data_IF_607608453127
#
_entry.id   IF_607608453127
#
_cell.length_a   1.000
_cell.length_b   1.000
_cell.length_c   1.000
_cell.angle_alpha   90.00
_cell.angle_beta   90.00
_cell.angle_gamma   90.00
#
_symmetry.space_group_name_H-M   'P 1'
#
loop_
_entity.id
_entity.type
_entity.pdbx_description
1 polymer ?
#
# COMPACT_ATOMS: atom_id res chain seq x y z
N UNK A 1 -1.65 -18.96 7.90
CA UNK A 1 -1.44 -17.76 9.35
C UNK A 1 -1.15 -16.65 8.32
N UNK A 2 -1.68 -15.69 8.53
CA UNK A 2 -2.21 -14.43 7.94
C UNK A 2 -0.48 -13.76 8.23
N UNK A 3 0.11 -12.35 7.91
CA UNK A 3 0.81 -12.09 7.73
C UNK A 3 0.97 -10.26 8.81
N UNK A 4 1.40 -10.18 9.77
CA UNK A 4 1.31 -9.09 10.79
C UNK A 4 2.69 -8.68 10.82
N UNK A 5 2.35 -7.36 10.77
CA UNK A 5 2.95 -6.64 11.56
C UNK A 5 2.46 -5.28 12.87
N UNK A 6 3.26 -5.59 14.01
CA UNK A 6 3.21 -5.02 15.35
C UNK A 6 4.16 -3.98 15.59
N UNK A 7 3.81 -2.88 16.20
CA UNK A 7 4.30 -1.49 16.17
C UNK A 7 4.01 -1.27 17.37
N UNK A 8 5.07 -1.26 18.39
CA UNK A 8 4.82 -1.04 20.12
C UNK A 8 5.54 0.38 20.40
N UNK A 9 4.92 0.83 20.73
CA UNK A 9 5.82 1.98 21.70
C UNK A 9 5.55 1.83 22.98
N UNK A 10 6.85 1.84 23.37
CA UNK A 10 7.39 1.39 24.80
C UNK A 10 7.78 2.74 25.75
N UNK A 11 7.45 2.46 27.06
CA UNK A 11 8.81 3.15 27.80
C UNK A 11 9.59 3.82 27.72
N UNK A 12 10.51 4.59 27.67
CA UNK A 12 11.94 4.87 27.57
C UNK A 12 12.89 4.27 28.27
N UNK A 13 12.46 4.19 29.70
CA UNK A 13 12.98 3.91 30.94
C UNK A 13 13.04 2.11 31.24
N UNK A 14 12.34 1.26 29.89
CA UNK A 14 12.02 0.48 30.57
C UNK A 14 12.69 -0.70 29.40
N UNK A 15 13.47 -1.66 29.66
CA UNK A 15 14.03 -2.56 28.57
C UNK A 15 13.35 -3.63 27.55
N UNK A 16 13.72 -3.18 26.29
CA UNK A 16 12.68 -3.99 25.41
C UNK A 16 12.72 -5.53 25.66
N UNK A 17 13.57 -6.31 26.11
CA UNK A 17 13.33 -7.38 26.25
C UNK A 17 12.01 -8.12 26.95
N UNK A 18 11.67 -7.27 28.16
CA UNK A 18 9.92 -7.58 28.40
C UNK A 18 9.00 -7.58 27.14
N UNK A 19 9.16 -6.61 26.15
CA UNK A 19 8.19 -6.37 25.38
C UNK A 19 8.31 -7.75 24.75
N UNK A 20 9.40 -8.13 24.37
CA UNK A 20 10.22 -9.61 24.25
C UNK A 20 9.43 -10.62 24.11
N UNK A 21 9.47 -10.88 25.50
CA UNK A 21 8.59 -11.98 26.41
C UNK A 21 7.28 -11.52 26.24
N UNK A 22 6.52 -10.81 26.37
CA UNK A 22 5.39 -11.00 26.26
C UNK A 22 4.95 -11.24 24.75
N UNK A 23 5.70 -10.87 23.22
CA UNK A 23 5.14 -11.05 21.98
C UNK A 23 5.69 -12.44 21.84
N UNK A 24 6.52 -13.06 22.44
CA UNK A 24 7.29 -14.38 22.25
C UNK A 24 6.41 -15.23 23.13
N UNK A 25 5.79 -15.18 24.21
CA UNK A 25 4.73 -15.73 24.85
C UNK A 25 3.26 -15.76 24.29
N UNK A 26 3.17 -15.29 23.52
CA UNK A 26 1.78 -15.48 22.80
C UNK A 26 2.10 -15.93 21.35
N UNK A 27 2.82 -15.99 20.50
CA UNK A 27 3.37 -15.83 19.20
C UNK A 27 4.35 -16.87 19.04
N UNK A 28 4.81 -17.69 20.07
CA UNK A 28 6.20 -18.35 19.78
C UNK A 28 7.54 -17.97 19.23
N UNK A 29 8.64 -17.58 19.68
CA UNK A 29 9.39 -17.39 18.81
C UNK A 29 9.87 -17.42 17.24
N UNK A 30 8.89 -18.73 16.87
CA UNK A 30 9.40 -19.76 15.59
C UNK A 30 8.80 -18.77 14.94
N UNK A 31 8.11 -18.07 15.28
CA UNK A 31 6.55 -17.20 14.13
C UNK A 31 7.12 -15.83 13.74
N UNK A 32 8.43 -15.49 14.46
CA UNK A 32 8.75 -13.89 14.67
C UNK A 32 9.90 -13.99 13.29
N UNK A 33 9.39 -13.18 12.46
CA UNK A 33 10.20 -13.49 11.37
C UNK A 33 11.34 -12.09 11.34
N UNK A 34 11.16 -11.16 11.94
CA UNK A 34 12.12 -9.86 12.44
C UNK A 34 11.79 -9.16 13.36
N UNK A 35 12.61 -8.43 14.01
CA UNK A 35 12.57 -7.55 15.03
C UNK A 35 13.12 -6.26 14.85
N UNK A 36 12.27 -5.33 15.11
CA UNK A 36 13.60 -4.20 14.55
C UNK A 36 12.85 -2.96 15.65
N UNK A 37 14.23 -2.36 16.30
CA UNK A 37 14.35 -1.13 17.11
C UNK A 37 14.44 -0.02 16.21
N UNK A 38 13.31 0.81 15.87
CA UNK A 38 13.72 2.28 15.12
C UNK A 38 14.46 3.18 16.30
N UNK A 39 15.43 4.16 15.61
CA UNK A 39 16.59 4.70 15.63
C UNK A 39 15.37 6.26 16.33
N UNK A 40 14.20 6.55 15.42
CA UNK A 40 13.96 7.46 16.30
C UNK A 40 12.78 7.47 17.45
N UNK A 41 13.40 8.35 18.51
CA UNK A 41 12.68 8.10 19.72
C UNK A 41 11.47 9.02 20.19
N UNK A 42 11.48 10.01 19.06
CA UNK A 42 11.01 11.63 20.01
C UNK A 42 9.39 11.15 19.75
N UNK A 43 8.74 11.74 20.68
CA UNK A 43 7.18 11.67 20.11
C UNK A 43 6.64 12.97 19.67
N UNK A 44 5.46 12.66 18.94
CA UNK A 44 5.11 13.82 18.73
C UNK A 44 4.32 14.74 19.80
N UNK A 45 4.17 14.38 20.70
CA UNK A 45 3.52 15.20 21.99
C UNK A 45 3.54 14.03 23.52
N UNK A 46 3.55 14.65 24.20
CA UNK A 46 4.42 13.77 25.53
C UNK A 46 3.01 12.84 25.91
N UNK A 47 3.70 11.80 25.82
CA UNK A 47 3.15 10.60 26.70
C UNK A 47 3.84 10.12 28.17
N UNK A 48 2.59 9.92 29.22
CA UNK A 48 3.06 9.82 30.62
C UNK A 48 3.98 10.46 30.98
N UNK A 49 4.12 12.03 30.27
CA UNK A 49 4.79 13.34 30.52
C UNK A 49 6.50 13.14 30.43
N UNK A 50 6.84 12.01 28.90
CA UNK A 50 7.73 11.67 28.69
C UNK A 50 7.84 12.36 26.83
N UNK A 51 8.80 12.54 26.38
CA UNK A 51 8.95 13.35 25.24
C UNK A 51 9.76 12.26 24.20
N UNK A 52 9.90 11.11 24.89
CA UNK A 52 10.81 9.96 24.62
C UNK A 52 9.95 8.59 24.53
N UNK A 53 10.42 7.59 23.69
CA UNK A 53 9.78 6.24 23.63
C UNK A 53 10.58 5.44 22.78
N UNK A 54 10.54 4.26 23.49
CA UNK A 54 11.37 3.16 22.40
C UNK A 54 10.27 2.81 21.77
N UNK A 55 10.72 2.47 20.26
CA UNK A 55 10.06 2.00 19.12
C UNK A 55 10.32 0.72 18.19
N UNK A 56 9.58 -0.34 18.69
CA UNK A 56 9.93 -1.84 18.28
C UNK A 56 8.88 -2.07 17.22
N UNK A 57 9.07 -2.80 15.90
CA UNK A 57 8.40 -3.68 15.00
C UNK A 57 8.93 -4.50 14.68
N UNK A 58 7.85 -5.54 14.91
CA UNK A 58 7.85 -7.31 15.46
C UNK A 58 6.86 -7.60 13.86
N UNK A 59 8.17 -8.20 12.98
CA UNK A 59 7.46 -8.98 11.10
C UNK A 59 6.83 -10.40 11.98
N UNK A 60 5.70 -10.81 11.94
CA UNK A 60 5.68 -12.19 12.38
C UNK A 60 4.05 -12.88 11.66
N UNK A 61 4.18 -14.12 11.11
CA UNK A 61 2.79 -15.26 11.07
C UNK A 61 2.10 -15.45 12.24
N UNK A 62 1.03 -15.53 12.22
CA UNK A 62 -0.09 -15.72 13.32
C UNK A 62 -1.21 -16.07 12.70
N UNK A 63 -1.65 -16.77 13.72
CA UNK A 63 -3.74 -17.07 13.57
C UNK A 63 -4.18 -15.80 14.24
N UNK A 64 -5.47 -15.38 13.57
CA UNK A 64 -6.06 -14.15 14.05
C UNK A 64 -6.27 -14.00 15.22
N UNK A 65 -6.76 -15.50 15.82
CA UNK A 65 -7.58 -15.34 17.23
C UNK A 65 -6.20 -14.76 18.23
N UNK A 66 -4.95 -15.14 18.48
CA UNK A 66 -3.73 -15.08 19.04
C UNK A 66 -3.40 -13.62 19.00
N UNK A 67 -4.23 -12.50 17.87
CA UNK A 67 -3.90 -11.01 18.21
C UNK A 67 -4.68 -10.54 19.19
N UNK A 68 -5.69 -10.92 19.68
CA UNK A 68 -6.72 -11.13 20.28
C UNK A 68 -6.55 -10.79 21.79
N UNK A 69 -5.73 -11.70 21.96
CA UNK A 69 -4.39 -12.50 23.70
C UNK A 69 -3.50 -11.92 23.40
N UNK A 70 -2.96 -11.27 22.43
CA UNK A 70 -1.37 -10.31 22.50
C UNK A 70 -1.80 -9.22 22.74
N UNK A 71 -2.88 -8.19 21.90
CA UNK A 71 -3.43 -6.98 22.47
C UNK A 71 -4.19 -6.56 24.53
N UNK A 72 -4.76 -8.16 24.52
CA UNK A 72 -4.75 -8.08 25.99
C UNK A 72 -3.93 -8.16 26.81
N UNK A 73 -2.91 -8.80 26.40
CA UNK A 73 -1.49 -8.82 27.22
C UNK A 73 -0.52 -7.50 27.28
N UNK A 74 -0.81 -6.99 25.96
CA UNK A 74 0.10 -5.82 25.90
C UNK A 74 -1.09 -4.68 26.90
N UNK A 75 -2.01 -4.78 26.83
CA UNK A 75 -2.64 -3.78 27.50
C UNK A 75 -2.72 -3.32 29.23
N UNK A 76 -2.31 -4.85 29.26
CA UNK A 76 -1.80 -5.22 31.06
C UNK A 76 -0.67 -4.85 31.15
N UNK A 77 0.49 -4.95 30.71
CA UNK A 77 1.65 -3.89 30.46
C UNK A 77 1.98 -2.58 30.54
N UNK A 78 1.23 -1.91 31.46
CA UNK A 78 1.35 -0.77 31.78
C UNK A 78 2.69 0.06 30.76
N UNK A 79 3.95 -0.39 30.93
CA UNK A 79 5.00 -0.11 29.68
C UNK A 79 4.94 -0.13 28.93
N UNK A 80 3.83 -0.45 27.98
CA UNK A 80 3.55 -0.79 26.68
C UNK A 80 2.69 0.78 26.51
N UNK A 81 2.98 1.75 26.18
CA UNK A 81 2.18 3.04 25.84
C UNK A 81 1.05 2.98 24.98
N UNK A 82 1.32 2.43 23.58
CA UNK A 82 0.44 2.26 22.57
C UNK A 82 0.98 0.66 21.53
N UNK A 83 0.20 0.42 20.75
CA UNK A 83 0.14 -0.50 20.05
C UNK A 83 -0.45 -0.83 18.96
N UNK A 84 -0.09 -1.24 17.81
CA UNK A 84 -0.72 -1.24 16.38
C UNK A 84 -0.18 -2.39 15.60
N UNK A 85 -1.21 -3.27 15.09
CA UNK A 85 -1.65 -3.83 14.92
C UNK A 85 -1.97 -3.87 13.45
N UNK A 86 -1.25 -4.48 12.29
CA UNK A 86 -1.70 -4.48 10.97
C UNK A 86 -1.60 -5.86 10.44
N UNK A 87 -2.52 -6.26 9.57
CA UNK A 87 -2.79 -7.43 8.85
C UNK A 87 -2.30 -7.00 7.25
N UNK A 88 -0.95 -7.66 6.99
CA UNK A 88 -0.21 -7.50 5.57
C UNK A 88 -1.15 -8.21 4.74
N UNK A 89 -1.50 -9.13 4.79
CA UNK A 89 -2.06 -9.81 3.75
C UNK A 89 -3.93 -9.51 3.51
N UNK A 90 -4.60 -8.67 4.29
CA UNK A 90 -5.90 -7.87 4.46
C UNK A 90 -5.94 -6.20 4.26
N UNK A 91 -4.96 -6.29 4.70
CA UNK A 91 -5.04 -4.54 5.03
C UNK A 91 -5.33 -3.67 3.67
N UNK A 92 -6.57 -2.49 3.73
CA UNK A 92 -7.19 -1.45 2.25
C UNK A 92 -6.39 -1.12 1.85
N UNK A 93 -5.45 -1.75 0.81
CA UNK A 93 -4.45 -0.18 -0.12
C UNK A 93 -2.98 -0.84 0.23
N UNK A 94 -2.69 -2.05 0.73
CA UNK A 94 -1.18 -3.09 0.92
C UNK A 94 -0.84 -3.54 -0.53
N UNK A 95 -1.72 -4.45 -1.33
CA UNK A 95 -1.97 -4.54 -2.68
C UNK A 95 -2.61 -4.03 -3.58
N UNK A 96 -2.72 -2.86 -3.59
CA UNK A 96 -3.16 -1.60 -4.59
C UNK A 96 -1.98 -1.86 -5.96
N UNK A 97 -2.39 -2.74 -6.78
CA UNK A 97 -1.65 -2.82 -7.80
C UNK A 97 -1.39 -1.75 -8.95
N UNK A 98 -0.77 -1.16 -9.04
CA UNK A 98 -0.31 -0.22 -9.96
C UNK A 98 -1.54 -0.46 -11.57
N UNK A 99 -2.35 -1.18 -11.47
CA UNK A 99 -3.70 -1.14 -12.11
C UNK A 99 -4.06 -0.32 -12.77
N UNK A 100 -4.57 0.60 -11.47
CA UNK A 100 -5.13 2.05 -11.61
C UNK A 100 -4.76 3.17 -11.98
N UNK A 101 -3.25 2.92 -12.44
CA UNK A 101 -2.06 3.87 -13.00
C UNK A 101 -2.55 3.09 -14.50
N UNK A 102 -2.33 1.91 -14.90
CA UNK A 102 -2.16 1.77 -16.44
C UNK A 102 -3.41 2.08 -16.91
N UNK A 103 -4.43 2.03 -16.40
CA UNK A 103 -6.11 2.44 -17.13
C UNK A 103 -5.65 3.61 -17.18
N UNK A 104 -5.33 4.84 -16.19
CA UNK A 104 -4.85 6.13 -16.63
C UNK A 104 -4.32 6.67 -17.47
N UNK A 105 -3.36 5.83 -18.06
CA UNK A 105 -2.38 6.17 -18.83
C UNK A 105 -2.77 5.48 -20.43
N UNK A 106 -3.63 4.98 -20.35
CA UNK A 106 -4.04 4.16 -21.79
C UNK A 106 -5.32 4.73 -22.15
N UNK A 107 -6.12 5.81 -20.82
CA UNK A 107 -7.16 6.44 -21.19
C UNK A 107 -7.09 7.90 -21.46
N UNK A 108 -5.51 8.41 -20.90
CA UNK A 108 -5.00 9.54 -21.55
C UNK A 108 -4.42 9.74 -22.75
N UNK A 109 -3.57 7.79 -23.25
CA UNK A 109 -3.13 8.29 -24.68
C UNK A 109 -3.97 7.83 -25.16
N UNK A 110 -4.86 6.54 -25.60
CA UNK A 110 -6.62 7.25 -26.17
C UNK A 110 -7.31 8.35 -26.53
N UNK A 111 -7.26 9.26 -25.65
CA UNK A 111 -7.93 10.61 -25.23
C UNK A 111 -6.77 12.25 -26.28
N UNK A 112 -5.33 11.51 -26.11
CA UNK A 112 -4.15 12.37 -27.17
C UNK A 112 -4.60 11.68 -28.53
N UNK A 113 -4.74 10.52 -29.16
CA UNK A 113 -4.90 9.99 -30.55
C UNK A 113 -6.20 10.52 -30.81
N UNK A 114 -7.18 10.89 -29.87
CA UNK A 114 -8.97 11.43 -30.53
C UNK A 114 -8.72 12.54 -30.73
N UNK A 115 -7.69 13.53 -29.95
CA UNK A 115 -7.61 15.05 -30.09
C UNK A 115 -7.69 15.43 -31.91
N UNK A 116 -8.31 16.38 -31.88
CA UNK A 116 -8.82 16.76 -33.61
C UNK A 116 -8.00 16.71 -34.52
N UNK A 117 -6.08 16.98 -34.69
CA UNK A 117 -5.69 16.20 -35.53
C UNK A 117 -5.71 15.12 -36.69
N UNK A 118 -5.81 14.32 -36.50
CA UNK A 118 -6.30 12.93 -37.23
C UNK A 118 -7.66 13.23 -37.97
N UNK A 119 -8.72 13.73 -37.44
CA UNK A 119 -10.17 13.93 -38.16
C UNK A 119 -9.81 15.26 -38.87
N UNK A 120 -9.17 16.28 -38.86
CA UNK A 120 -8.56 17.74 -39.53
C UNK A 120 -7.77 16.72 -40.45
N UNK A 121 -6.45 16.04 -40.73
CA UNK A 121 -6.26 15.52 -41.52
C UNK A 121 -6.49 14.64 -42.66
N UNK A 122 -7.53 13.58 -42.05
CA UNK A 122 -8.31 13.16 -43.01
C UNK A 122 -9.05 13.89 -43.57
N UNK A 123 -9.86 14.81 -43.09
CA UNK A 123 -10.78 15.83 -43.64
C UNK A 123 -10.04 16.61 -45.17
N UNK A 124 -8.62 17.21 -44.58
CA UNK A 124 -7.88 18.00 -45.39
C UNK A 124 -7.05 16.67 -46.79
N UNK A 125 -6.81 15.88 -46.03
CA UNK A 125 -6.16 14.61 -47.59
C UNK A 125 -7.73 14.36 -48.55
N UNK A 126 -8.94 13.90 -47.81
CA UNK A 126 -10.01 14.02 -48.56
C UNK A 126 -10.06 15.51 -49.60
N UNK A 127 -9.82 16.38 -48.76
CA UNK A 127 -10.04 17.30 -50.17
C UNK A 127 -9.26 17.99 -51.00
N UNK A 128 -8.30 17.55 -50.93
CA UNK A 128 -7.02 17.61 -51.70
C UNK A 128 -6.97 16.73 -52.48
N UNK A 129 -8.04 15.45 -52.66
CA UNK A 129 -7.59 14.42 -53.41
C UNK A 129 -8.84 14.65 -54.67
N UNK A 130 -8.36 13.81 -55.89
CA UNK A 130 -9.49 14.32 -57.07
C UNK A 130 -10.70 13.03 -56.84
N UNK A 131 -11.92 13.51 -57.83
CA UNK A 131 -12.83 13.04 -57.72
C UNK A 131 -12.82 11.76 -58.14
N UNK A 132 -12.23 10.98 -59.00
CA UNK A 132 -12.22 9.74 -59.16
C UNK A 132 -11.13 8.91 -58.07
N UNK A 133 -10.32 9.61 -57.06
CA UNK A 133 -9.49 9.05 -56.26
C UNK A 133 -10.26 8.77 -54.86
N UNK A 134 -11.35 9.81 -54.95
CA UNK A 134 -12.62 10.00 -53.47
C UNK A 134 -13.31 8.81 -53.56
N UNK A 135 -13.76 8.29 -54.32
CA UNK A 135 -14.42 7.10 -54.39
C UNK A 135 -13.64 5.73 -54.08
N UNK A 136 -12.78 5.41 -54.44
CA UNK A 136 -11.73 4.42 -54.02
C UNK A 136 -11.47 4.43 -52.67
N UNK A 137 -11.10 5.34 -52.25
CA UNK A 137 -10.53 5.44 -50.80
C UNK A 137 -11.57 5.21 -49.75
N UNK A 138 -12.87 5.83 -50.14
CA UNK A 138 -14.18 5.35 -49.26
C UNK A 138 -14.37 4.18 -49.05
N UNK A 139 -13.93 3.45 -50.45
CA UNK A 139 -14.79 1.54 -50.43
C UNK A 139 -13.61 0.91 -49.60
N UNK A 140 -11.97 1.02 -49.50
CA UNK A 140 -11.52 0.91 -48.61
C UNK A 140 -11.72 1.31 -47.09
N UNK A 141 -11.54 2.32 -46.24
CA UNK A 141 -12.03 2.43 -45.02
C UNK A 141 -13.41 1.91 -44.79
N UNK A 142 -14.41 1.51 -45.21
CA UNK A 142 -15.63 0.50 -45.47
C UNK A 142 -15.44 -1.10 -44.98
N UNK A 143 -14.33 -1.42 -45.35
CA UNK A 143 -13.91 -2.81 -45.63
C UNK A 143 -13.06 -3.39 -44.77
N UNK A 144 -12.19 -2.16 -43.24
CA UNK A 144 -11.56 -2.12 -42.60
C UNK A 144 -12.01 -2.36 -40.67
N UNK A 145 -13.66 -1.85 -40.91
CA UNK A 145 -14.15 -1.86 -39.70
C UNK A 145 -15.70 -2.66 -39.81
#
# INVERSE_FOLDING_TARGET
MNKYEIMLIIDPAIDMAMANEIVESVFDKKNINKVVKLENSTLAYPINKSSKAQYVVYTLEAKSELIAEFTRRANIAKFIWRQMVINLDSEKGFQRSKKAFKHRIAKDAKVANKGTGVKQLIENLEKTMSHKAKHSFKKEVKKSN
#
